data_IF_002660928397
#
_entry.id   IF_002660928397
#
_cell.length_a   1.000
_cell.length_b   1.000
_cell.length_c   1.000
_cell.angle_alpha   90.00
_cell.angle_beta   90.00
_cell.angle_gamma   90.00
#
_symmetry.space_group_name_H-M   'P 1'
#
loop_
_entity.id
_entity.type
_entity.pdbx_description
1 polymer ?
#
# COMPACT_ATOMS: atom_id res chain seq x y z
N UNK A 1 -36.65 -0.41 44.54
CA UNK A 1 -35.12 -0.39 44.25
C UNK A 1 -34.84 -2.24 43.45
N UNK A 2 -34.14 -2.35 42.28
CA UNK A 2 -33.65 -3.38 41.84
C UNK A 2 -32.83 -3.17 41.20
N UNK A 3 -31.64 -4.08 41.22
CA UNK A 3 -30.31 -4.64 40.54
C UNK A 3 -30.39 -5.23 39.76
N UNK A 4 -30.10 -4.52 38.24
CA UNK A 4 -29.85 -5.03 37.00
C UNK A 4 -28.53 -5.71 37.09
N UNK A 5 -28.41 -7.11 37.03
CA UNK A 5 -27.27 -7.44 36.58
C UNK A 5 -27.70 -7.48 34.60
N UNK A 6 -26.31 -7.57 34.26
CA UNK A 6 -25.67 -8.28 33.32
C UNK A 6 -24.42 -7.34 32.62
N UNK A 7 -23.26 -7.53 33.21
CA UNK A 7 -22.05 -7.20 32.67
C UNK A 7 -21.98 -8.80 31.55
N UNK A 8 -21.86 -8.43 30.57
CA UNK A 8 -21.64 -9.59 29.36
C UNK A 8 -21.68 -8.95 27.95
N UNK A 9 -20.61 -8.47 27.65
CA UNK A 9 -20.06 -8.21 25.84
C UNK A 9 -18.58 -7.89 25.65
N UNK A 10 -18.14 -8.16 26.73
CA UNK A 10 -16.62 -7.94 26.34
C UNK A 10 -15.76 -8.52 26.32
N UNK A 11 -15.82 -10.59 26.15
CA UNK A 11 -15.48 -11.58 25.98
C UNK A 11 -14.98 -11.98 24.76
N UNK A 12 -16.46 -11.44 23.65
CA UNK A 12 -17.08 -12.23 22.63
C UNK A 12 -16.33 -11.62 21.22
N UNK A 13 -15.89 -10.06 21.74
CA UNK A 13 -15.15 -9.84 20.37
C UNK A 13 -13.58 -9.54 20.80
N UNK A 14 -12.72 -10.13 21.50
CA UNK A 14 -11.06 -10.56 21.54
C UNK A 14 -11.09 -12.18 20.91
N UNK A 15 -12.20 -13.03 21.05
CA UNK A 15 -11.82 -14.24 20.22
C UNK A 15 -11.57 -14.15 18.98
N UNK A 16 -12.95 -13.36 18.25
CA UNK A 16 -12.89 -13.31 17.12
C UNK A 16 -11.65 -12.50 16.39
N UNK A 17 -11.49 -11.49 17.04
CA UNK A 17 -9.74 -10.85 16.54
C UNK A 17 -8.53 -12.08 16.82
N UNK A 18 -8.31 -12.17 17.87
CA UNK A 18 -7.19 -13.37 18.13
C UNK A 18 -7.17 -14.77 16.87
N UNK A 19 -8.81 -15.08 16.72
CA UNK A 19 -9.16 -16.33 15.71
C UNK A 19 -8.80 -15.42 13.71
N UNK A 20 -8.16 -14.32 13.96
CA UNK A 20 -8.27 -13.36 12.39
C UNK A 20 -6.70 -13.21 12.61
N UNK A 21 -5.73 -13.71 13.74
CA UNK A 21 -4.27 -13.63 13.01
C UNK A 21 -3.95 -14.31 12.13
N UNK A 22 -4.01 -14.26 10.61
CA UNK A 22 -3.28 -14.18 9.44
C UNK A 22 -1.59 -13.36 9.54
N UNK A 23 -0.74 -14.46 9.54
CA UNK A 23 0.28 -13.69 9.68
C UNK A 23 0.88 -12.79 8.45
N UNK A 24 1.52 -11.83 8.69
CA UNK A 24 1.45 -11.15 7.81
C UNK A 24 2.56 -11.88 6.38
N UNK A 25 3.10 -12.47 6.64
CA UNK A 25 3.82 -13.42 5.91
C UNK A 25 3.10 -14.65 5.46
N UNK A 26 1.88 -15.40 5.81
CA UNK A 26 0.82 -15.87 4.89
C UNK A 26 0.21 -14.66 4.11
N UNK A 27 -0.19 -13.74 4.31
CA UNK A 27 -0.99 -12.68 3.48
C UNK A 27 -0.03 -12.62 2.30
N UNK A 28 0.86 -12.40 2.44
CA UNK A 28 2.21 -12.44 1.83
C UNK A 28 2.44 -12.57 0.68
N UNK A 29 2.69 -14.41 0.86
CA UNK A 29 2.45 -15.66 0.04
C UNK A 29 1.48 -15.76 -0.58
N UNK A 30 0.08 -15.64 -0.28
CA UNK A 30 -0.92 -15.43 -0.70
C UNK A 30 -1.44 -14.57 -2.25
N UNK A 31 -0.69 -13.32 -1.87
CA UNK A 31 -1.05 -12.32 -3.14
C UNK A 31 0.23 -12.42 -3.60
N UNK A 32 -0.15 -12.27 -4.72
CA UNK A 32 0.93 -12.33 -6.52
C UNK A 32 1.42 -10.72 -6.12
N UNK A 33 2.50 -11.08 -5.69
CA UNK A 33 3.92 -9.59 -5.09
C UNK A 33 4.40 -9.81 -6.37
N UNK A 34 4.57 -8.65 -6.80
CA UNK A 34 5.54 -8.55 -7.96
C UNK A 34 6.89 -7.42 -7.59
N UNK A 35 7.90 -7.73 -7.50
CA UNK A 35 8.90 -6.58 -7.58
C UNK A 35 9.41 -6.00 -8.43
N UNK A 36 10.41 -4.60 -8.68
CA UNK A 36 10.41 -4.24 -9.38
C UNK A 36 11.36 -3.42 -9.35
N UNK A 37 12.24 -2.71 -10.16
CA UNK A 37 13.21 -1.17 -9.99
C UNK A 37 12.49 -0.28 -10.57
N UNK A 38 13.39 0.83 -10.98
CA UNK A 38 12.48 2.25 -11.53
C UNK A 38 12.28 1.38 -12.51
N UNK A 39 12.33 0.09 -13.90
CA UNK A 39 11.63 -0.57 -14.48
C UNK A 39 10.63 -1.91 -13.92
N UNK A 40 9.38 -1.79 -14.86
CA UNK A 40 8.44 -2.74 -14.43
C UNK A 40 9.18 -4.85 -14.28
N UNK A 41 9.22 -5.49 -13.07
CA UNK A 41 9.76 -6.87 -13.41
C UNK A 41 11.30 -7.00 -13.64
N UNK A 42 11.85 -6.14 -13.22
CA UNK A 42 13.46 -5.41 -13.25
C UNK A 42 13.71 -5.02 -12.14
N UNK A 43 14.01 -5.96 -10.96
CA UNK A 43 15.05 -5.65 -9.30
C UNK A 43 16.06 -5.46 -9.82
N UNK A 44 17.06 -4.37 -9.10
CA UNK A 44 18.30 -4.26 -9.02
C UNK A 44 18.13 -5.26 -7.45
N UNK A 45 18.49 -6.32 -7.18
CA UNK A 45 19.42 -6.84 -5.77
C UNK A 45 20.57 -7.30 -5.76
N UNK A 46 21.14 -6.36 -6.66
CA UNK A 46 22.72 -5.98 -6.26
C UNK A 46 22.78 -5.53 -4.94
N UNK A 47 24.42 -5.39 -4.12
CA UNK A 47 24.42 -4.70 -3.06
C UNK A 47 24.32 -3.18 -2.57
N UNK A 48 24.65 -2.69 -4.21
CA UNK A 48 24.80 -1.55 -4.36
C UNK A 48 23.29 -0.57 -4.49
N UNK A 49 22.45 -1.57 -4.83
CA UNK A 49 21.36 -1.25 -5.00
C UNK A 49 20.41 0.01 -3.71
N UNK A 50 20.07 0.67 -4.26
CA UNK A 50 19.17 1.89 -3.61
C UNK A 50 18.03 2.04 -3.81
N UNK A 51 17.00 1.18 -5.06
CA UNK A 51 15.45 1.72 -5.25
C UNK A 51 15.12 0.13 -5.28
N UNK A 52 13.57 0.52 -4.67
CA UNK A 52 13.22 -1.04 -5.26
C UNK A 52 11.33 -0.81 -4.97
N UNK A 53 10.77 -1.08 -6.03
CA UNK A 53 9.60 -0.94 -5.82
C UNK A 53 8.67 -2.32 -5.66
N UNK A 54 7.19 -2.53 -4.96
CA UNK A 54 6.52 -3.58 -4.98
C UNK A 54 5.19 -3.36 -5.18
N UNK A 55 4.73 -4.40 -5.75
CA UNK A 55 3.08 -4.26 -6.58
C UNK A 55 2.85 -5.54 -6.49
N UNK A 56 0.86 -5.44 -6.42
CA UNK A 56 0.06 -6.48 -5.68
C UNK A 56 -1.08 -6.24 -6.13
N UNK A 57 -2.07 -7.44 -5.99
CA UNK A 57 -3.11 -7.35 -6.11
C UNK A 57 -4.07 -8.18 -4.77
N UNK A 58 -5.22 -7.16 -3.95
CA UNK A 58 -6.14 -8.03 -3.17
C UNK A 58 -6.97 -8.28 -4.15
N UNK A 59 -7.61 -9.64 -4.05
CA UNK A 59 -8.27 -9.77 -5.14
C UNK A 59 -9.81 -9.41 -4.44
N UNK A 60 -9.63 -10.15 -3.09
CA UNK A 60 -11.10 -10.02 -2.39
C UNK A 60 -11.67 -8.03 -1.99
N UNK A 61 -10.92 -7.58 -1.98
CA UNK A 61 -10.76 -6.04 -1.54
C UNK A 61 -10.90 -4.94 -3.19
N UNK A 62 -10.69 -5.91 -4.51
CA UNK A 62 -10.37 -5.17 -5.32
C UNK A 62 -9.56 -4.06 -5.76
N UNK A 63 -8.07 -4.11 -5.03
CA UNK A 63 -7.27 -3.21 -4.64
C UNK A 63 -6.18 -3.32 -5.43
N UNK A 64 -5.45 -2.92 -5.92
CA UNK A 64 -4.48 -3.02 -5.99
C UNK A 64 -3.54 -1.72 -5.81
N UNK A 65 -2.61 -2.28 -5.11
CA UNK A 65 -1.31 -1.60 -4.12
C UNK A 65 0.17 -1.43 -5.15
N UNK A 66 0.76 -0.55 -4.96
CA UNK A 66 2.09 -0.15 -5.51
C UNK A 66 3.03 0.61 -3.93
N UNK A 67 3.88 0.25 -3.90
CA UNK A 67 5.04 0.61 -3.22
C UNK A 67 6.11 0.81 -3.68
N UNK A 68 6.88 1.92 -3.67
CA UNK A 68 8.07 2.83 -4.11
C UNK A 68 8.98 3.11 -2.90
N UNK A 69 10.30 2.68 -3.06
CA UNK A 69 11.02 3.26 -1.53
C UNK A 69 12.36 3.49 -2.83
N UNK A 70 12.45 4.98 -2.40
CA UNK A 70 13.88 5.35 -3.35
C UNK A 70 15.00 5.63 -1.72
N UNK A 71 16.05 5.04 -1.69
CA UNK A 71 17.30 5.28 -0.80
C UNK A 71 18.32 5.82 -1.62
N UNK A 72 18.32 6.37 -2.80
CA UNK A 72 19.19 6.68 -4.12
C UNK A 72 19.36 8.53 -3.24
N UNK A 73 20.45 9.24 -3.43
CA UNK A 73 20.16 10.55 -3.81
C UNK A 73 19.69 11.37 -4.51
N UNK A 74 19.03 10.69 -5.46
CA UNK A 74 18.38 11.76 -6.52
C UNK A 74 17.33 11.23 -7.01
N UNK A 75 16.37 12.17 -7.33
CA UNK A 75 15.05 11.80 -7.72
C UNK A 75 14.82 10.21 -8.60
N UNK A 76 14.33 9.44 -8.81
CA UNK A 76 14.00 8.44 -10.06
C UNK A 76 12.28 8.37 -10.50
N UNK A 77 12.19 7.99 -11.63
CA UNK A 77 10.83 7.79 -12.27
C UNK A 77 10.71 6.22 -12.24
N UNK A 78 9.77 5.76 -11.79
CA UNK A 78 9.63 4.38 -11.92
C UNK A 78 8.13 4.02 -12.50
N UNK A 79 8.53 2.92 -13.59
CA UNK A 79 7.20 2.71 -14.18
C UNK A 79 6.57 2.14 -13.55
N UNK A 80 5.50 2.42 -13.85
CA UNK A 80 4.03 2.27 -12.86
C UNK A 80 3.23 1.17 -14.10
N UNK A 81 2.85 -0.27 -13.20
CA UNK A 81 1.51 -1.20 -13.67
C UNK A 81 0.67 -0.30 -14.18
N UNK A 82 -0.13 -1.09 -14.86
CA UNK A 82 -1.64 -0.66 -15.06
C UNK A 82 -2.61 -1.35 -14.34
N UNK A 83 -3.04 -0.73 -13.62
CA UNK A 83 -3.82 -0.97 -12.43
C UNK A 83 -5.35 -1.44 -12.94
N UNK A 84 -5.48 -1.87 -13.95
CA UNK A 84 -6.73 -2.75 -14.61
C UNK A 84 -7.51 -1.69 -15.28
N UNK A 85 -8.80 -1.49 -14.98
CA UNK A 85 -9.76 0.11 -15.13
C UNK A 85 -10.06 0.76 -14.18
N UNK A 86 -8.84 0.92 -13.16
CA UNK A 86 -8.71 1.96 -12.34
C UNK A 86 -7.20 3.15 -12.61
N UNK A 87 -7.51 4.19 -11.51
CA UNK A 87 -6.36 4.83 -11.20
C UNK A 87 -5.83 4.70 -10.50
N UNK A 88 -4.03 4.92 -10.88
CA UNK A 88 -3.36 5.54 -9.35
C UNK A 88 -4.35 6.46 -8.64
N UNK A 89 -3.87 6.10 -6.79
CA UNK A 89 -4.27 7.29 -6.07
C UNK A 89 -2.72 7.46 -5.20
N UNK A 90 -2.30 8.64 -5.13
CA UNK A 90 -1.22 8.28 -3.93
C UNK A 90 -1.64 8.95 -2.93
N UNK A 91 -1.14 7.78 -2.01
CA UNK A 91 -1.89 7.69 -0.33
C UNK A 91 -0.92 8.13 0.36
N UNK A 92 0.31 8.30 0.12
CA UNK A 92 1.58 8.59 1.45
C UNK A 92 2.96 8.65 0.12
N UNK A 93 3.63 9.44 1.03
CA UNK A 93 4.59 9.76 -0.12
C UNK A 93 5.75 11.03 1.34
N UNK A 94 6.55 10.40 1.43
CA UNK A 94 7.58 11.22 2.73
C UNK A 94 8.13 12.39 2.23
N UNK A 95 7.87 12.40 0.74
CA UNK A 95 8.93 13.33 0.29
C UNK A 95 8.12 14.82 0.07
N UNK A 96 6.75 14.98 0.39
CA UNK A 96 6.10 15.57 0.28
C UNK A 96 5.97 16.71 1.83
N UNK A 97 5.59 18.12 1.94
CA UNK A 97 5.31 18.44 3.14
C UNK A 97 4.02 17.91 3.98
N UNK A 98 4.00 18.42 5.07
CA UNK A 98 2.57 17.80 6.16
C UNK A 98 1.98 19.12 5.60
N UNK A 99 0.11 18.54 5.22
CA UNK A 99 -0.33 17.45 5.76
C UNK A 99 -0.42 16.55 4.18
N UNK A 100 0.52 16.75 3.48
CA UNK A 100 0.34 16.03 2.03
C UNK A 100 1.22 15.22 2.04
N UNK A 101 1.96 14.93 3.20
CA UNK A 101 2.58 13.25 3.13
C UNK A 101 1.89 12.21 3.50
N UNK A 102 0.88 12.25 3.78
CA UNK A 102 -0.15 11.17 4.13
C UNK A 102 -2.00 11.99 4.11
N UNK A 103 -2.41 11.12 3.33
CA UNK A 103 -3.65 12.01 3.17
C UNK A 103 -4.83 10.82 3.60
N UNK A 104 -6.18 11.68 3.85
CA UNK A 104 -7.07 10.40 4.22
C UNK A 104 -7.65 9.71 2.83
N UNK A 105 -7.66 8.07 2.52
CA UNK A 105 -8.05 7.45 1.44
C UNK A 105 -8.95 7.96 0.60
N UNK A 106 -9.68 8.48 0.76
CA UNK A 106 -11.03 9.03 0.10
C UNK A 106 -10.48 10.16 -0.90
N UNK A 107 -9.39 11.12 -0.14
CA UNK A 107 -8.90 12.41 -0.38
C UNK A 107 -8.08 11.97 -1.41
N UNK A 108 -6.84 11.32 -1.66
CA UNK A 108 -5.74 10.47 -2.35
C UNK A 108 -5.79 11.25 -3.45
N UNK A 109 -5.44 11.93 -3.76
CA UNK A 109 -5.12 12.90 -5.59
C UNK A 109 -4.73 11.67 -6.42
N UNK A 110 -5.30 11.77 -7.57
CA UNK A 110 -4.85 10.87 -8.44
C UNK A 110 -4.03 10.98 -9.51
N UNK A 111 -2.76 10.05 -9.70
CA UNK A 111 -1.37 10.00 -10.53
C UNK A 111 -1.81 9.78 -12.02
N UNK A 112 -1.55 10.63 -12.80
CA UNK A 112 -1.47 10.61 -13.80
C UNK A 112 -0.27 9.95 -14.65
N UNK A 113 -0.38 9.41 -15.96
CA UNK A 113 0.81 8.69 -16.62
C UNK A 113 1.04 7.19 -16.24
N UNK A 114 1.73 6.84 -16.62
CA UNK A 114 2.72 5.54 -16.38
C UNK A 114 3.53 5.49 -15.35
N UNK A 115 3.97 6.61 -14.95
CA UNK A 115 5.40 6.99 -14.29
C UNK A 115 5.19 7.25 -12.30
N UNK A 116 5.76 7.28 -12.25
CA UNK A 116 5.93 8.28 -10.48
C UNK A 116 7.17 8.44 -10.27
N UNK A 117 7.18 9.60 -9.84
CA UNK A 117 8.92 10.27 -10.27
C UNK A 117 8.63 10.48 -7.89
N UNK A 118 9.54 9.76 -7.49
CA UNK A 118 9.77 9.40 -6.09
C UNK A 118 11.21 10.17 -5.76
N UNK A 119 11.00 11.49 -4.89
CA UNK A 119 12.24 11.99 -4.93
C UNK A 119 13.38 11.19 -3.96
N UNK A 120 14.82 12.31 -3.34
CA UNK A 120 15.80 11.61 -2.90
C UNK A 120 15.23 10.79 -1.61
N UNK A 121 15.85 9.41 -1.02
CA UNK A 121 15.07 9.43 0.46
C UNK A 121 13.89 9.14 0.47
N UNK A 122 12.75 8.81 -0.44
CA UNK A 122 11.48 9.27 -0.23
C UNK A 122 10.93 7.27 -0.38
N UNK A 123 9.89 7.60 0.15
CA UNK A 123 8.78 6.43 0.18
C UNK A 123 7.43 6.75 -0.32
N UNK A 124 6.86 6.23 -1.56
CA UNK A 124 5.70 6.47 -1.91
C UNK A 124 4.97 5.14 -2.01
N UNK A 125 3.70 5.14 -1.65
CA UNK A 125 2.50 4.37 -1.60
C UNK A 125 1.32 5.03 -2.23
N UNK A 126 1.45 3.90 -3.49
CA UNK A 126 0.05 4.04 -4.30
C UNK A 126 -0.83 3.13 -4.29
N UNK A 127 -2.27 3.30 -4.40
CA UNK A 127 -3.55 2.26 -4.57
C UNK A 127 -4.70 2.41 -5.75
N UNK A 128 -4.82 1.48 -5.76
CA UNK A 128 -6.09 1.83 -6.83
C UNK A 128 -7.09 0.80 -6.62
N UNK A 129 -7.94 1.45 -6.48
CA UNK A 129 -9.66 0.90 -5.94
C UNK A 129 -10.43 0.92 -7.62
N UNK A 130 -11.14 0.01 -7.75
CA UNK A 130 -12.81 0.16 -8.56
C UNK A 130 -13.22 -0.02 -7.53
N UNK A 131 -14.53 1.39 -7.60
CA UNK A 131 -15.27 1.52 -6.77
C UNK A 131 -16.55 0.64 -7.14
N UNK A 132 -17.28 -0.35 -6.31
CA UNK A 132 -18.07 -1.03 -6.78
C UNK A 132 -19.55 0.00 -7.25
N UNK A 133 -19.69 -0.09 -8.75
CA UNK A 133 -20.67 0.80 -9.32
C UNK A 133 -22.00 0.32 -9.33
#
# INVERSE_FOLDING_TARGET
>A
MAPNSSATSRATRDAEHELRRTSIGLRLREAKLQWHGVRLRQPDWGDSSRSIALGGELARERLAFHFILNAYWEPLAFDLPTPGASRWRRWIDTARESPDDIVPWDEAPEVLGDSYHASDHSVVVLFASSDPS
#
